data_IF_198747442580
#
_entry.id   IF_198747442580
#
_cell.length_a   1.000
_cell.length_b   1.000
_cell.length_c   1.000
_cell.angle_alpha   90.00
_cell.angle_beta   90.00
_cell.angle_gamma   90.00
#
_symmetry.space_group_name_H-M   'P 1'
#
loop_
_entity.id
_entity.type
_entity.pdbx_description
1 polymer ?
#
# COMPACT_ATOMS: atom_id res chain seq x y z
N UNK A 1 -1.98 -24.28 -6.60
CA UNK A 1 -1.89 -23.03 -6.09
C UNK A 1 -2.36 -22.03 -6.92
N UNK A 2 -3.51 -21.68 -6.75
CA UNK A 2 -3.93 -20.07 -7.11
C UNK A 2 -3.35 -19.18 -7.64
N UNK A 3 -2.89 -18.47 -8.58
CA UNK A 3 -2.43 -17.16 -9.57
C UNK A 3 -4.28 -16.43 -10.26
N UNK A 4 -4.77 -15.47 -8.90
CA UNK A 4 -5.65 -14.21 -8.92
C UNK A 4 -4.96 -13.53 -9.57
N UNK A 5 -5.98 -13.29 -11.20
CA UNK A 5 -5.35 -11.72 -11.73
C UNK A 5 -6.65 -10.90 -11.81
N UNK A 6 -6.31 -9.53 -11.01
CA UNK A 6 -7.59 -8.44 -11.77
C UNK A 6 -6.80 -7.41 -12.41
N UNK A 7 -7.69 -6.54 -13.07
CA UNK A 7 -7.23 -5.25 -13.87
C UNK A 7 -7.91 -4.37 -13.42
N UNK A 8 -7.33 -3.03 -12.67
CA UNK A 8 -7.60 -2.06 -12.07
C UNK A 8 -7.43 -0.61 -12.96
N UNK A 9 -8.20 -0.06 -13.23
CA UNK A 9 -8.15 1.52 -13.63
C UNK A 9 -7.76 2.51 -12.70
N UNK A 10 -6.27 2.33 -13.22
CA UNK A 10 -5.75 3.53 -12.82
C UNK A 10 -6.07 5.30 -13.65
N UNK A 11 -5.75 6.41 -13.45
CA UNK A 11 -5.72 7.51 -14.26
C UNK A 11 -4.15 7.78 -14.47
N UNK A 12 -3.88 8.69 -15.73
CA UNK A 12 -2.63 8.98 -16.48
C UNK A 12 -1.14 9.39 -15.26
N UNK A 13 -2.20 9.94 -14.44
CA UNK A 13 -0.86 10.51 -12.73
C UNK A 13 -1.27 9.68 -11.98
N UNK A 14 -2.00 8.92 -11.88
CA UNK A 14 -1.79 7.98 -11.08
C UNK A 14 -0.17 7.46 -10.31
N UNK A 15 -0.04 7.07 -9.05
CA UNK A 15 1.28 6.78 -8.69
C UNK A 15 1.07 5.75 -7.96
N UNK A 16 2.31 4.71 -8.28
CA UNK A 16 2.15 3.37 -7.14
C UNK A 16 1.05 3.14 -6.08
N UNK A 17 1.16 3.64 -5.72
CA UNK A 17 0.76 4.31 -4.16
C UNK A 17 -0.89 4.32 -3.92
N UNK A 18 -1.47 5.17 -5.39
CA UNK A 18 -2.92 5.83 -5.75
C UNK A 18 -3.76 4.06 -6.24
N UNK A 19 -2.88 3.47 -7.04
CA UNK A 19 -3.09 2.15 -7.33
C UNK A 19 -3.73 1.12 -6.34
N UNK A 20 -2.77 0.95 -5.61
CA UNK A 20 -2.65 0.01 -4.18
C UNK A 20 -3.67 0.45 -3.83
N UNK A 21 -3.64 1.60 -2.92
CA UNK A 21 -4.84 2.03 -2.49
C UNK A 21 -6.08 1.70 -2.58
N UNK A 22 -6.01 1.91 -3.83
CA UNK A 22 -7.91 1.49 -4.58
C UNK A 22 -7.86 0.43 -4.33
N UNK A 23 -6.55 -0.79 -5.14
CA UNK A 23 -6.68 -2.37 -4.67
C UNK A 23 -7.15 -2.44 -3.67
N UNK A 24 -6.25 -2.20 -1.96
CA UNK A 24 -6.35 -2.72 -1.02
C UNK A 24 -8.19 -2.16 -0.28
N UNK A 25 -8.88 -1.39 -1.44
CA UNK A 25 -10.06 -0.62 -0.70
C UNK A 25 -11.01 -1.32 -1.12
N UNK A 26 -11.16 -2.53 -2.25
CA UNK A 26 -11.54 -3.61 -2.78
C UNK A 26 -11.43 -5.00 -2.29
N UNK A 27 -10.28 -4.77 -1.59
CA UNK A 27 -9.33 -5.76 -1.31
C UNK A 27 -9.07 -5.84 0.78
N UNK A 28 -10.21 -5.70 1.22
CA UNK A 28 -10.00 -5.50 2.94
C UNK A 28 -9.63 -6.46 3.43
N UNK A 29 -9.45 -7.78 3.17
CA UNK A 29 -9.01 -9.00 3.80
C UNK A 29 -7.22 -9.37 3.85
N UNK A 30 -6.82 -8.86 2.39
CA UNK A 30 -5.19 -8.49 2.21
C UNK A 30 -4.88 -7.34 2.58
N UNK A 31 -6.01 -6.15 2.95
CA UNK A 31 -5.17 -5.05 3.55
C UNK A 31 -4.93 -4.98 5.18
N UNK A 32 -5.49 -6.05 5.32
CA UNK A 32 -5.45 -6.44 7.24
C UNK A 32 -4.07 -7.52 7.46
N UNK A 33 -3.64 -8.10 5.82
CA UNK A 33 -2.45 -8.91 6.02
C UNK A 33 -1.51 -8.19 5.82
N UNK A 34 -1.21 -6.96 5.03
CA UNK A 34 -0.67 -6.64 4.54
C UNK A 34 0.24 -5.29 5.39
N UNK A 35 -1.12 -4.90 6.58
CA UNK A 35 -0.52 -3.68 7.24
C UNK A 35 -1.14 -3.60 8.63
N UNK A 36 -0.46 -2.95 9.65
CA UNK A 36 -1.30 -2.79 11.07
C UNK A 36 -2.23 -1.62 10.83
N UNK A 37 -2.88 -1.23 11.51
CA UNK A 37 -3.81 -0.14 12.01
C UNK A 37 -3.00 0.34 12.93
N UNK A 38 -2.82 2.05 12.77
CA UNK A 38 -2.16 3.41 13.63
C UNK A 38 -3.23 3.75 13.64
N UNK A 39 -2.78 4.94 14.83
CA UNK A 39 -3.45 5.95 14.68
C UNK A 39 -2.67 7.25 15.12
N UNK A 40 -2.67 7.86 13.81
CA UNK A 40 -1.61 9.05 13.61
C UNK A 40 -2.34 10.56 14.60
N UNK A 41 -1.96 11.59 15.68
CA UNK A 41 -2.08 12.38 15.38
C UNK A 41 -1.42 13.68 14.94
N UNK A 42 -2.35 14.87 14.46
CA UNK A 42 -1.84 15.27 13.27
C UNK A 42 -0.62 16.53 13.42
N UNK A 43 -0.19 16.42 13.00
CA UNK A 43 1.57 17.26 13.37
C UNK A 43 1.03 18.74 13.60
N UNK A 44 0.33 19.32 13.46
CA UNK A 44 0.56 20.97 13.91
C UNK A 44 -0.29 20.73 15.61
N UNK A 45 -0.13 19.55 16.23
CA UNK A 45 -0.92 19.64 17.41
C UNK A 45 -0.05 19.13 18.76
N UNK A 46 1.54 19.65 18.63
CA UNK A 46 2.50 19.00 19.49
C UNK A 46 2.53 19.94 21.17
N UNK A 47 1.41 20.94 21.00
CA UNK A 47 0.83 21.46 22.41
C UNK A 47 -0.24 20.94 22.83
N UNK A 48 -1.03 20.61 22.22
CA UNK A 48 -2.28 20.18 23.09
C UNK A 48 -2.28 18.59 23.46
N UNK A 49 -2.07 18.94 24.63
CA UNK A 49 -1.95 17.49 25.58
C UNK A 49 -3.22 16.78 25.03
N UNK A 50 -4.26 17.07 24.27
CA UNK A 50 -5.94 16.52 24.81
C UNK A 50 -6.27 16.46 22.79
N UNK A 51 -5.39 16.16 21.79
CA UNK A 51 -5.64 16.24 20.43
C UNK A 51 -6.93 15.15 20.50
N UNK A 52 -8.02 14.94 19.78
CA UNK A 52 -8.98 14.32 19.41
C UNK A 52 -9.38 13.74 18.27
N UNK A 53 -8.12 14.29 17.54
CA UNK A 53 -8.35 14.36 16.12
C UNK A 53 -7.46 13.49 15.65
N UNK A 54 -7.41 11.79 15.62
CA UNK A 54 -6.60 11.51 15.45
C UNK A 54 -6.83 10.48 13.55
N UNK A 55 -5.91 10.49 12.87
CA UNK A 55 -5.86 9.33 11.81
C UNK A 55 -5.77 8.56 11.24
N UNK A 56 -6.78 7.13 11.39
CA UNK A 56 -6.43 6.34 10.86
C UNK A 56 -5.85 6.07 9.88
N UNK A 57 -4.13 5.62 9.97
CA UNK A 57 -3.07 5.29 8.88
C UNK A 57 -2.94 3.69 9.20
N UNK A 58 -2.86 3.35 7.68
CA UNK A 58 -2.26 1.99 7.63
C UNK A 58 -0.50 1.77 7.18
N UNK A 59 -0.13 1.05 8.23
CA UNK A 59 1.43 0.86 8.66
C UNK A 59 1.99 -0.42 7.91
N UNK A 60 2.75 -0.99 6.60
CA UNK A 60 3.69 -1.70 6.48
C UNK A 60 3.72 -2.81 8.03
N UNK A 61 2.85 -4.05 8.12
CA UNK A 61 3.32 -4.85 9.61
C UNK A 61 4.92 -5.24 9.27
N UNK A 62 5.34 -5.25 10.82
CA UNK A 62 6.36 -5.92 11.06
C UNK A 62 6.67 -7.14 11.29
N UNK A 63 7.82 -7.65 10.25
CA UNK A 63 7.68 -9.29 10.26
C UNK A 63 8.15 -9.56 8.81
N UNK A 64 8.51 -11.03 8.26
CA UNK A 64 8.67 -11.67 6.96
C UNK A 64 7.61 -10.57 6.11
N UNK A 65 8.10 -9.72 5.25
CA UNK A 65 6.51 -8.66 4.39
C UNK A 65 6.59 -9.45 3.33
N UNK A 66 5.74 -9.17 3.11
CA UNK A 66 4.84 -8.67 1.60
C UNK A 66 6.08 -8.36 0.57
N UNK A 67 6.22 -8.78 -0.84
CA UNK A 67 7.03 -8.53 -1.82
C UNK A 67 5.73 -7.71 -2.74
N UNK A 68 6.41 -6.35 -3.24
CA UNK A 68 5.10 -6.03 -4.07
C UNK A 68 6.39 -5.56 -5.37
N UNK A 69 6.31 -6.52 -6.42
CA UNK A 69 7.32 -6.41 -7.50
C UNK A 69 6.31 -5.46 -8.89
N UNK A 70 6.69 -4.26 -9.59
CA UNK A 70 5.97 -3.70 -10.23
C UNK A 70 7.05 -4.09 -11.68
N UNK A 71 6.69 -4.54 -12.40
CA UNK A 71 6.98 -5.20 -14.01
C UNK A 71 8.52 -6.15 -13.69
N UNK A 72 7.91 -7.12 -12.37
CA UNK A 72 9.32 -7.88 -11.77
C UNK A 72 10.17 -7.33 -11.10
N UNK A 73 10.04 -5.91 -11.08
CA UNK A 73 11.35 -5.39 -9.63
C UNK A 73 10.87 -4.89 -8.57
N UNK A 74 11.38 -5.31 -7.57
CA UNK A 74 10.78 -5.07 -6.02
C UNK A 74 10.98 -3.39 -5.87
N UNK A 75 9.68 -2.71 -5.35
CA UNK A 75 9.07 -1.90 -5.43
C UNK A 75 9.74 -0.84 -4.31
N UNK A 76 10.29 -1.71 -2.56
CA UNK A 76 11.43 -1.09 -2.36
C UNK A 76 12.71 -0.76 -2.22
N UNK A 77 13.14 -1.94 -3.48
CA UNK A 77 14.21 -0.97 -3.95
C UNK A 77 14.32 -0.12 -4.82
N UNK A 78 13.26 -0.04 -5.79
CA UNK A 78 13.36 0.47 -7.07
C UNK A 78 12.04 1.79 -7.46
N UNK A 79 12.78 2.41 -7.40
CA UNK A 79 11.33 3.50 -7.44
C UNK A 79 10.19 4.01 -6.18
N UNK A 80 10.04 3.13 -5.55
CA UNK A 80 9.39 3.50 -4.76
C UNK A 80 7.93 3.26 -4.61
N UNK A 81 6.72 3.87 -3.49
CA UNK A 81 5.87 4.27 -4.24
C UNK A 81 4.95 4.90 -4.88
N UNK A 82 5.73 6.10 -5.27
CA UNK A 82 5.65 7.73 -5.73
C UNK A 82 6.00 7.60 -7.36
N UNK A 83 6.49 6.61 -7.54
CA UNK A 83 6.51 5.93 -9.04
C UNK A 83 5.68 6.28 -10.02
N UNK A 84 5.45 7.10 -10.87
CA UNK A 84 4.40 6.43 -11.74
C UNK A 84 3.81 4.88 -12.26
N UNK A 85 2.34 5.30 -12.79
CA UNK A 85 2.14 3.92 -12.78
C UNK A 85 1.42 4.40 -14.57
N UNK A 86 2.20 3.29 -15.65
CA UNK A 86 1.45 3.18 -17.02
C UNK A 86 0.64 2.11 -17.48
N UNK A 87 -0.29 2.30 -18.73
CA UNK A 87 -0.87 1.05 -18.92
C UNK A 87 -0.24 0.14 -19.70
N UNK A 88 -0.58 -0.70 -18.89
CA UNK A 88 0.05 -2.46 -18.82
C UNK A 88 1.27 -3.04 -17.95
N UNK A 89 1.36 -1.72 -16.74
CA UNK A 89 2.15 -2.25 -15.71
C UNK A 89 1.53 -3.45 -15.19
N UNK A 90 2.76 -4.35 -15.14
CA UNK A 90 1.74 -5.49 -13.95
C UNK A 90 2.77 -5.15 -12.43
N UNK A 91 1.84 -5.19 -11.58
CA UNK A 91 1.96 -4.98 -9.56
C UNK A 91 1.60 -6.55 -9.43
N UNK A 92 2.51 -7.46 -8.73
CA UNK A 92 2.62 -8.30 -8.42
C UNK A 92 2.86 -8.72 -7.26
N UNK A 93 2.35 -9.26 -6.01
CA UNK A 93 1.99 -9.45 -4.74
C UNK A 93 2.47 -11.13 -4.13
N UNK A 94 3.40 -11.14 -3.62
CA UNK A 94 4.08 -12.13 -2.97
C UNK A 94 3.79 -12.74 -1.39
N UNK A 95 3.56 -13.15 -0.61
CA UNK A 95 3.17 -13.40 0.33
C UNK A 95 4.52 -13.70 1.36
N UNK A 96 4.38 -13.55 2.69
CA UNK A 96 5.62 -13.82 3.12
C UNK A 96 5.87 -15.25 3.45
N UNK A 97 6.96 -15.66 3.00
CA UNK A 97 7.12 -17.02 2.96
C UNK A 97 7.17 -17.68 1.93
N UNK A 98 7.49 -16.87 1.26
CA UNK A 98 7.23 -17.60 -0.59
C UNK A 98 8.96 -17.36 -1.69
#
# INVERSE_FOLDING_TARGET
>A
AGQEEQTIHAHSDDTLAAVLRKFFNYHPALREEFFEVAWRAPEEDVEATWSTDFEKVYIPREGPYWRILLNGKEVRYAGGFDQPIHAGDVIAFFPPGR
#
